data_IF_887855438497
#
_entry.id   IF_887855438497
#
_cell.length_a   1.000
_cell.length_b   1.000
_cell.length_c   1.000
_cell.angle_alpha   90.00
_cell.angle_beta   90.00
_cell.angle_gamma   90.00
#
_symmetry.space_group_name_H-M   'P 1'
#
loop_
_entity.id
_entity.type
_entity.pdbx_description
1 polymer ?
#
# COMPACT_ATOMS: atom_id res chain seq x y z
N UNK A 1 -1.77 19.40 6.17
CA UNK A 1 -0.75 18.92 7.21
C UNK A 1 -0.01 18.87 7.01
N UNK A 2 2.00 18.94 7.30
CA UNK A 2 2.83 18.62 6.76
C UNK A 2 2.80 16.67 7.31
N UNK A 3 3.62 16.01 6.32
CA UNK A 3 3.29 14.70 5.74
C UNK A 3 4.58 14.20 6.93
N UNK A 4 4.12 13.23 7.33
CA UNK A 4 5.12 12.70 9.10
C UNK A 4 6.55 12.21 8.36
N UNK A 5 7.29 11.93 8.77
CA UNK A 5 8.88 11.72 8.48
C UNK A 5 8.31 10.09 7.76
N UNK A 6 7.95 9.20 8.86
CA UNK A 6 7.75 7.80 8.73
C UNK A 6 6.89 7.56 7.55
N UNK A 7 5.77 8.52 7.16
CA UNK A 7 4.85 8.63 6.06
C UNK A 7 5.62 8.52 4.65
N UNK A 8 6.68 9.72 5.12
CA UNK A 8 7.45 10.20 3.72
C UNK A 8 8.53 8.50 3.26
N UNK A 9 9.09 7.80 4.61
CA UNK A 9 9.59 6.71 4.30
C UNK A 9 8.77 5.91 3.32
N UNK A 10 8.53 5.19 4.17
CA UNK A 10 7.09 4.29 3.88
C UNK A 10 6.94 4.52 1.94
N UNK A 11 6.25 5.95 1.89
CA UNK A 11 6.47 5.99 0.35
C UNK A 11 6.88 5.64 -0.68
N UNK A 12 8.47 6.35 -0.12
CA UNK A 12 9.87 6.17 -0.53
C UNK A 12 9.95 4.38 -1.41
N UNK A 13 9.63 3.86 -0.02
CA UNK A 13 9.92 2.38 0.03
C UNK A 13 9.13 1.84 -1.17
N UNK A 14 8.22 2.21 -1.28
CA UNK A 14 6.63 1.26 -2.00
C UNK A 14 7.71 2.04 -3.10
N UNK A 15 7.90 3.42 -3.73
CA UNK A 15 8.51 3.91 -5.07
C UNK A 15 9.40 3.04 -5.28
N UNK A 16 10.49 2.63 -4.38
CA UNK A 16 11.33 1.53 -4.80
C UNK A 16 11.38 0.41 -5.26
N UNK A 17 10.27 -0.23 -4.35
CA UNK A 17 9.86 -2.02 -4.86
C UNK A 17 8.89 -1.65 -6.32
N UNK A 18 8.58 -0.72 -6.77
CA UNK A 18 8.10 -0.82 -8.05
C UNK A 18 8.59 -0.67 -8.93
N UNK A 19 9.93 -0.08 -8.67
CA UNK A 19 11.06 0.65 -9.55
C UNK A 19 11.97 -0.93 -9.73
N UNK A 20 11.73 -1.44 -8.80
CA UNK A 20 12.54 -2.79 -8.58
C UNK A 20 11.94 -3.84 -9.36
N UNK A 21 10.26 -4.13 -8.86
CA UNK A 21 9.52 -4.71 -10.06
C UNK A 21 9.78 -4.43 -11.73
N UNK A 22 9.64 -3.24 -11.90
CA UNK A 22 10.11 -3.19 -13.17
C UNK A 22 11.10 -3.48 -14.05
N UNK A 23 12.56 -3.57 -13.24
CA UNK A 23 14.00 -3.59 -13.07
C UNK A 23 13.86 -5.32 -13.70
N UNK A 24 13.05 -6.37 -12.75
CA UNK A 24 12.81 -7.80 -12.53
C UNK A 24 12.02 -8.08 -14.20
N UNK A 25 11.12 -7.11 -14.69
CA UNK A 25 10.10 -7.53 -15.15
C UNK A 25 10.68 -6.73 -16.74
N UNK A 26 12.27 -6.13 -16.62
CA UNK A 26 12.33 -5.47 -18.13
C UNK A 26 11.62 -4.14 -18.72
N UNK A 27 10.74 -3.96 -17.88
CA UNK A 27 9.94 -2.69 -18.04
C UNK A 27 10.40 -1.84 -17.05
N UNK A 28 9.22 -0.02 -17.67
CA UNK A 28 9.33 0.97 -16.44
C UNK A 28 8.01 0.95 -16.32
N UNK A 29 7.76 0.65 -14.58
CA UNK A 29 6.82 0.81 -13.81
C UNK A 29 6.12 2.19 -13.52
N UNK A 30 4.78 2.66 -13.80
CA UNK A 30 4.44 3.65 -12.84
C UNK A 30 3.16 3.25 -12.03
N UNK A 31 2.76 3.42 -11.38
CA UNK A 31 1.47 3.67 -10.46
C UNK A 31 0.28 4.44 -11.14
N UNK A 32 -0.77 3.35 -10.95
CA UNK A 32 -2.20 4.20 -12.01
C UNK A 32 -2.40 4.97 -11.16
N UNK A 33 -3.15 5.74 -11.69
CA UNK A 33 -4.24 6.71 -10.77
C UNK A 33 -4.81 6.42 -9.42
N UNK A 34 -5.36 5.29 -9.65
CA UNK A 34 -6.08 4.86 -8.21
C UNK A 34 -5.04 4.49 -7.64
N UNK A 35 -4.01 3.88 -7.59
CA UNK A 35 -2.84 2.89 -6.71
C UNK A 35 -2.03 4.66 -6.05
N UNK A 36 -2.46 5.35 -7.15
CA UNK A 36 -1.36 6.77 -6.80
C UNK A 36 -2.58 7.62 -5.86
N UNK A 37 -3.38 7.66 -6.00
CA UNK A 37 -4.63 7.77 -4.51
C UNK A 37 -4.55 7.15 -3.46
N UNK A 38 -4.52 5.37 -3.84
CA UNK A 38 -4.29 5.04 -2.15
C UNK A 38 -3.23 5.37 -1.76
N UNK A 39 -2.17 5.17 -2.56
CA UNK A 39 -0.63 6.30 -2.08
C UNK A 39 -0.58 6.96 -0.94
N UNK A 40 -1.39 8.04 -1.36
CA UNK A 40 -1.88 9.35 -0.92
C UNK A 40 -2.28 8.95 0.19
N UNK A 41 -3.50 7.84 0.99
CA UNK A 41 -4.29 7.75 1.76
C UNK A 41 -3.51 6.82 2.44
N UNK A 42 -2.91 6.26 2.36
CA UNK A 42 -1.77 5.30 3.01
C UNK A 42 -0.70 6.80 3.69
N UNK A 43 -0.47 7.29 3.16
CA UNK A 43 0.49 8.63 3.73
C UNK A 43 -0.08 9.34 4.55
N UNK A 44 -1.75 9.52 4.20
CA UNK A 44 -2.17 10.86 5.65
C UNK A 44 -2.66 9.82 6.72
N UNK A 45 -3.20 8.30 6.77
CA UNK A 45 -3.45 7.44 7.91
C UNK A 45 -2.08 7.20 8.37
N UNK A 46 -0.63 7.24 7.85
CA UNK A 46 0.40 6.99 8.80
C UNK A 46 0.61 8.05 8.98
N UNK A 47 0.21 9.50 8.67
CA UNK A 47 0.77 10.83 9.56
C UNK A 47 -0.16 11.17 10.55
N UNK A 48 -1.37 10.55 10.32
CA UNK A 48 -2.28 10.94 11.73
C UNK A 48 -1.75 9.84 12.89
N UNK A 49 -1.60 8.38 12.33
CA UNK A 49 -0.86 7.73 13.04
C UNK A 49 -0.16 8.28 14.07
N UNK A 50 1.12 8.68 13.45
CA UNK A 50 2.06 9.23 13.91
C UNK A 50 2.00 10.69 14.99
N UNK A 51 0.62 11.12 14.28
CA UNK A 51 0.04 12.40 15.41
C UNK A 51 -0.51 12.00 16.63
N UNK A 52 -1.61 10.93 16.60
CA UNK A 52 -2.39 10.34 17.62
C UNK A 52 -1.16 9.17 18.79
N UNK A 53 -0.06 8.97 18.11
CA UNK A 53 1.03 8.18 19.09
C UNK A 53 1.33 9.37 19.88
N UNK A 54 2.05 10.74 19.18
CA UNK A 54 2.14 11.26 19.94
C UNK A 54 1.63 12.14 21.01
N UNK A 55 0.08 12.44 20.91
CA UNK A 55 -0.65 12.61 21.41
C UNK A 55 -0.77 11.64 22.83
N UNK A 56 -0.85 10.58 22.44
CA UNK A 56 -1.22 9.70 23.32
C UNK A 56 0.14 9.37 24.50
N UNK A 57 1.81 9.84 23.88
CA UNK A 57 2.58 9.80 25.10
C UNK A 57 2.55 10.97 25.90
N UNK A 58 1.66 12.05 25.63
CA UNK A 58 1.52 13.46 26.26
C UNK A 58 0.27 13.27 26.63
N UNK A 59 -0.72 12.34 26.55
CA UNK A 59 -2.11 12.49 27.38
C UNK A 59 -1.53 12.35 28.82
N UNK A 60 -2.15 12.77 29.93
CA UNK A 60 -2.15 12.63 31.43
C UNK A 60 -3.34 11.83 31.60
N UNK A 61 -4.49 11.85 30.86
CA UNK A 61 -5.62 11.38 31.55
C UNK A 61 -5.69 9.59 30.87
N UNK A 62 -6.25 8.86 31.76
CA UNK A 62 -6.25 7.21 30.88
C UNK A 62 -7.23 7.48 30.17
N UNK A 63 -8.60 8.10 30.39
CA UNK A 63 -9.46 8.24 29.20
C UNK A 63 -9.09 8.28 27.79
N UNK A 64 -8.18 9.68 27.94
CA UNK A 64 -7.64 10.14 26.14
C UNK A 64 -6.59 9.01 26.12
N UNK A 65 -5.43 8.82 26.87
CA UNK A 65 -5.15 7.36 25.84
C UNK A 65 -5.56 6.16 25.65
N UNK A 66 -6.68 5.77 26.19
CA UNK A 66 -7.49 4.63 25.69
C UNK A 66 -8.56 4.95 24.03
N UNK A 67 -8.89 6.48 24.22
CA UNK A 67 -8.94 6.77 22.91
C UNK A 67 -8.36 6.91 21.93
N UNK A 68 -7.34 7.41 22.39
CA UNK A 68 -5.59 7.21 21.44
C UNK A 68 -5.35 6.41 20.97
N UNK A 69 -5.02 5.18 21.93
CA UNK A 69 -4.88 3.28 21.41
C UNK A 69 -5.81 3.18 20.76
N UNK A 70 -7.24 3.20 21.04
CA UNK A 70 -8.13 2.54 20.30
C UNK A 70 -8.20 3.59 18.48
N UNK A 71 -7.81 4.57 18.19
CA UNK A 71 -7.67 5.30 16.96
C UNK A 71 -6.85 4.73 16.45
N UNK A 72 -5.32 4.80 16.95
CA UNK A 72 -4.35 4.10 16.62
C UNK A 72 -4.41 2.96 16.27
N UNK A 73 -4.53 1.97 16.53
CA UNK A 73 -5.36 0.24 15.86
C UNK A 73 -6.26 0.41 14.90
N UNK A 74 -7.15 1.41 14.66
CA UNK A 74 -7.78 1.39 13.54
C UNK A 74 -7.18 1.54 12.42
N UNK A 75 -6.38 2.95 12.43
CA UNK A 75 -5.66 3.24 11.62
C UNK A 75 -4.63 2.15 11.26
N UNK A 76 -4.28 1.23 11.94
CA UNK A 76 -2.80 0.14 11.82
C UNK A 76 -4.06 -0.94 11.05
N UNK A 77 -4.74 -1.07 11.36
CA UNK A 77 -6.04 -2.03 10.20
C UNK A 77 -6.11 -0.91 9.27
N UNK A 78 -6.70 -0.17 8.77
CA UNK A 78 -7.05 0.75 7.55
C UNK A 78 -5.68 0.94 6.66
N UNK A 79 -4.51 1.08 7.23
CA UNK A 79 -3.26 0.61 6.80
C UNK A 79 -2.82 -0.57 6.21
N UNK A 80 -3.05 -1.68 6.68
CA UNK A 80 -2.85 -2.76 6.66
C UNK A 80 -3.93 -3.32 5.29
N UNK A 81 -4.80 -3.01 5.03
CA UNK A 81 -6.14 -3.38 4.48
C UNK A 81 -5.40 -2.31 2.96
N UNK A 82 -5.32 -0.83 2.76
CA UNK A 82 -4.68 -0.52 1.66
C UNK A 82 -3.63 -0.84 1.31
N UNK A 83 -2.67 -0.88 1.77
CA UNK A 83 -1.07 -2.08 1.44
C UNK A 83 -1.58 -3.46 0.67
N UNK A 84 -2.13 -4.29 1.41
CA UNK A 84 -2.68 -5.13 0.60
C UNK A 84 -3.33 -5.40 -0.79
N UNK A 85 -4.37 -4.14 -0.57
CA UNK A 85 -5.32 -3.81 -2.00
C UNK A 85 -4.10 -3.02 -2.98
N UNK A 86 -2.94 -2.26 -2.34
CA UNK A 86 -2.00 -1.76 -3.32
C UNK A 86 -1.45 -2.81 -3.80
N UNK A 87 -0.79 -3.93 -2.96
CA UNK A 87 0.00 -5.10 -3.24
C UNK A 87 -0.65 -6.19 -4.13
N UNK A 88 -2.03 -6.24 -3.94
CA UNK A 88 -2.61 -7.30 -4.91
C UNK A 88 -2.93 -6.73 -6.26
N UNK A 89 -2.10 -5.78 -6.82
CA UNK A 89 -2.14 -5.33 -8.00
C UNK A 89 -0.92 -5.64 -8.62
N UNK A 90 -0.16 -5.71 -8.13
CA UNK A 90 1.90 -6.55 -8.20
C UNK A 90 1.58 -7.54 -8.62
N UNK A 91 2.75 -7.73 -9.75
CA UNK A 91 2.78 -9.65 -10.41
C UNK A 91 2.84 -10.60 -8.95
N UNK A 92 1.72 -11.33 -9.23
CA UNK A 92 2.37 -12.64 -8.28
C UNK A 92 3.60 -13.14 -8.00
N UNK A 93 4.71 -12.99 -9.00
CA UNK A 93 5.99 -13.51 -9.05
C UNK A 93 7.01 -13.09 -7.74
N UNK A 94 6.32 -12.08 -6.64
CA UNK A 94 6.71 -11.35 -5.72
C UNK A 94 6.40 -11.86 -4.53
N UNK A 95 5.10 -12.60 -4.37
CA UNK A 95 4.87 -13.26 -3.13
C UNK A 95 4.74 -14.61 -2.96
N UNK A 96 6.09 -14.47 -2.20
CA UNK A 96 6.74 -16.05 -1.53
C UNK A 96 5.97 -16.72 -0.66
N UNK A 97 4.70 -17.68 -1.23
CA UNK A 97 4.18 -18.31 -0.15
C UNK A 97 3.33 -19.53 -1.28
N UNK A 98 3.62 -20.85 -1.20
CA UNK A 98 3.40 -21.78 -1.54
C UNK A 98 1.83 -22.53 -2.77
N UNK A 99 3.09 -22.29 -3.84
CA UNK A 99 1.45 -22.27 -4.97
C UNK A 99 0.61 -23.81 -5.11
N UNK A 100 -0.74 -23.87 -4.68
CA UNK A 100 -1.53 -24.29 -4.83
C UNK A 100 -2.27 -24.02 -6.34
N UNK A 101 -2.96 -25.11 -6.88
CA UNK A 101 -3.38 -25.02 -8.61
C UNK A 101 -4.07 -24.20 -8.71
N UNK A 102 -5.35 -23.70 -7.56
CA UNK A 102 -6.04 -22.17 -7.29
C UNK A 102 -5.27 -21.24 -7.60
N UNK A 103 -4.03 -21.05 -6.63
CA UNK A 103 -3.31 -19.82 -7.12
C UNK A 103 -2.66 -19.67 -8.50
N UNK A 104 -2.25 -20.90 -8.96
CA UNK A 104 -1.70 -20.37 -10.15
C UNK A 104 -2.45 -20.09 -11.46
N UNK A 105 -4.03 -20.49 -11.17
CA UNK A 105 -5.53 -19.81 -12.21
C UNK A 105 -5.40 -18.47 -11.61
N UNK A 106 -5.60 -18.15 -10.62
CA UNK A 106 -5.58 -16.63 -10.35
C UNK A 106 -4.51 -15.53 -10.77
N UNK A 107 -3.38 -16.45 -10.89
CA UNK A 107 -2.17 -15.32 -11.22
C UNK A 107 -2.12 -15.22 -12.61
N UNK A 108 -2.94 -16.47 -13.55
CA UNK A 108 -2.76 -16.72 -14.85
C UNK A 108 -4.27 -15.24 -15.48
N UNK A 109 -5.11 -15.28 -14.48
CA UNK A 109 -6.63 -14.61 -14.68
C UNK A 109 -5.91 -13.02 -14.46
N UNK A 110 -5.18 -13.10 -13.17
CA UNK A 110 -4.25 -11.53 -13.01
C UNK A 110 -3.65 -11.05 -14.44
N UNK A 111 -2.71 -11.82 -14.82
CA UNK A 111 -1.78 -11.63 -15.61
C UNK A 111 -2.43 -11.26 -16.78
N UNK A 112 -3.75 -12.25 -17.24
CA UNK A 112 -4.39 -11.98 -18.52
C UNK A 112 -5.73 -10.45 -18.85
N UNK A 113 -5.39 -9.62 -17.18
CA UNK A 113 -6.45 -9.02 -17.40
C UNK A 113 -5.35 -7.72 -17.33
N UNK A 114 -4.21 -7.67 -16.96
CA UNK A 114 -3.28 -6.59 -17.21
C UNK A 114 -2.74 -6.35 -18.69
N UNK A 115 -2.60 -7.52 -19.15
CA UNK A 115 -2.16 -7.60 -20.53
C UNK A 115 -3.79 -6.99 -21.80
N UNK A 116 -4.72 -7.62 -21.06
CA UNK A 116 -6.00 -6.99 -21.85
C UNK A 116 -6.14 -5.08 -21.56
N UNK A 117 -5.91 -5.01 -20.04
CA UNK A 117 -5.99 -3.21 -20.11
C UNK A 117 -5.14 -2.33 -20.69
N UNK A 118 -3.70 -3.07 -20.61
CA UNK A 118 -2.65 -2.10 -21.57
C UNK A 118 -2.46 -2.45 -23.16
N UNK A 119 -3.25 -3.10 -23.11
CA UNK A 119 -3.56 -3.41 -25.08
C UNK A 119 -4.69 -2.24 -24.85
N UNK A 120 -5.51 -2.15 -24.02
CA UNK A 120 -6.95 -1.16 -24.47
C UNK A 120 -6.48 0.33 -24.29
N UNK A 121 -5.61 0.71 -23.54
CA UNK A 121 -4.72 1.74 -23.05
C UNK A 121 -3.65 2.52 -23.73
N UNK A 122 -2.83 1.45 -24.68
CA UNK A 122 -1.83 1.89 -25.81
C UNK A 122 -2.67 1.97 -26.96
N UNK A 123 -3.79 2.49 -27.54
CA UNK A 123 -4.37 2.33 -28.88
C UNK A 123 -4.82 3.38 -29.17
N UNK A 124 -3.96 4.50 -28.90
CA UNK A 124 -4.75 5.84 -29.29
C UNK A 124 -3.48 7.00 -30.00
#
# INVERSE_FOLDING_TARGET
>A
MRMATEARELLKALDAELEDAGKSAGETLFWSAEEAELRKFIGDAVTRKCALARAFDKATSASARLTFSAEIRLLETHISKMLKELRSGMPDEQQSAPSTVTSMKASHAANSRWKRERLASGGQ
#
